data_IF_845835970220
#
_entry.id   IF_845835970220
#
_cell.length_a   1.000
_cell.length_b   1.000
_cell.length_c   1.000
_cell.angle_alpha   90.00
_cell.angle_beta   90.00
_cell.angle_gamma   90.00
#
_symmetry.space_group_name_H-M   'P 1'
#
loop_
_entity.id
_entity.type
_entity.pdbx_description
1 polymer ?
#
# COMPACT_ATOMS: atom_id res chain seq x y z
N UNK A 1 5.89 10.90 1.74
CA UNK A 1 5.37 9.71 2.94
C UNK A 1 5.03 10.15 4.61
N UNK A 2 6.44 9.98 5.04
CA UNK A 2 6.75 10.16 6.37
C UNK A 2 6.48 11.31 7.27
N UNK A 3 6.62 12.56 6.64
CA UNK A 3 5.53 13.95 7.39
C UNK A 3 4.38 13.45 7.69
N UNK A 4 3.59 12.68 6.10
CA UNK A 4 2.32 12.20 6.38
C UNK A 4 1.50 11.51 7.44
N UNK A 5 2.79 10.76 7.67
CA UNK A 5 2.49 9.79 8.66
C UNK A 5 2.61 10.18 10.41
N UNK A 6 3.54 11.20 10.40
CA UNK A 6 3.86 11.95 11.79
C UNK A 6 2.71 12.79 12.00
N UNK A 7 2.09 13.68 10.29
CA UNK A 7 0.90 14.08 10.72
C UNK A 7 -0.42 14.04 11.09
N UNK A 8 -0.36 12.65 10.43
CA UNK A 8 -2.09 11.71 10.72
C UNK A 8 -1.75 11.11 12.10
N UNK A 9 -0.95 10.70 12.73
CA UNK A 9 -0.65 10.19 14.13
C UNK A 9 -1.04 11.16 14.84
N UNK A 10 0.03 12.41 14.80
CA UNK A 10 -0.64 14.09 15.73
C UNK A 10 -2.37 14.46 15.47
N UNK A 11 -2.90 14.28 13.97
CA UNK A 11 -4.08 14.56 14.60
C UNK A 11 -4.88 13.79 14.64
N UNK A 12 -5.07 12.48 14.61
CA UNK A 12 -5.82 11.21 14.86
C UNK A 12 -5.65 11.33 16.74
N UNK A 13 -4.58 11.88 17.47
CA UNK A 13 -4.23 12.03 18.64
C UNK A 13 -5.19 13.47 18.74
N UNK A 14 -5.55 14.23 18.32
CA UNK A 14 -5.75 15.60 18.33
C UNK A 14 -7.11 15.65 18.23
N UNK A 15 -7.69 14.69 17.05
CA UNK A 15 -9.51 15.01 16.46
C UNK A 15 -9.67 13.69 17.31
N UNK A 16 -9.03 12.21 17.46
CA UNK A 16 -9.94 11.70 18.34
C UNK A 16 -9.55 11.43 19.75
N UNK A 17 -8.46 11.88 19.98
CA UNK A 17 -8.62 12.03 21.85
C UNK A 17 -8.72 12.92 22.94
N UNK A 18 -8.07 14.11 21.86
CA UNK A 18 -8.65 15.87 22.48
C UNK A 18 -10.41 16.17 22.02
N UNK A 19 -10.39 15.94 21.29
CA UNK A 19 -12.02 16.47 20.65
C UNK A 19 -13.04 15.22 20.77
N UNK A 20 -12.86 14.16 20.89
CA UNK A 20 -13.30 13.37 20.99
C UNK A 20 -14.24 12.71 20.00
N UNK A 21 -14.09 13.32 18.53
CA UNK A 21 -14.72 13.09 17.31
C UNK A 21 -14.53 11.61 16.69
N UNK A 22 -14.21 10.65 17.74
CA UNK A 22 -14.51 8.94 16.98
C UNK A 22 -13.99 8.96 15.51
N UNK A 23 -14.43 8.13 14.55
CA UNK A 23 -14.42 7.90 13.84
C UNK A 23 -14.56 9.45 12.25
N UNK A 24 -15.30 10.06 12.74
CA UNK A 24 -14.87 11.41 12.03
C UNK A 24 -13.58 12.10 12.19
N UNK A 25 -13.38 11.71 13.21
CA UNK A 25 -11.74 12.34 13.87
C UNK A 25 -10.63 11.80 13.22
N UNK A 26 -10.54 10.48 13.18
CA UNK A 26 -9.87 9.54 12.32
C UNK A 26 -10.02 9.97 10.87
N UNK A 27 -10.88 10.32 9.70
CA UNK A 27 -11.16 10.34 8.55
C UNK A 27 -10.74 11.83 8.29
N UNK A 28 -11.11 12.83 9.27
CA UNK A 28 -10.36 13.96 9.20
C UNK A 28 -8.94 13.95 9.05
N UNK A 29 -8.28 13.29 10.04
CA UNK A 29 -6.72 13.42 10.45
C UNK A 29 -6.30 12.80 9.14
N UNK A 30 -6.64 11.73 8.34
CA UNK A 30 -6.43 11.39 7.32
C UNK A 30 -6.31 12.11 6.24
N UNK A 31 -7.35 13.12 6.18
CA UNK A 31 -7.65 13.97 4.87
C UNK A 31 -6.75 14.97 5.21
N UNK A 32 -6.78 15.74 6.31
CA UNK A 32 -5.85 16.38 6.43
C UNK A 32 -4.55 16.06 6.31
N UNK A 33 -3.69 15.19 6.80
CA UNK A 33 -2.81 14.23 6.68
C UNK A 33 -2.07 14.65 4.79
N UNK A 34 -3.13 14.14 4.43
CA UNK A 34 -2.80 13.81 2.95
C UNK A 34 -2.77 15.24 2.43
N UNK A 35 -3.59 16.35 2.70
CA UNK A 35 -3.53 17.60 2.15
C UNK A 35 -2.01 18.18 2.29
N UNK A 36 -1.84 18.10 3.68
CA UNK A 36 -0.28 18.50 3.95
C UNK A 36 1.06 17.97 3.30
N UNK A 37 1.03 16.64 3.03
CA UNK A 37 1.83 15.73 1.94
C UNK A 37 2.02 16.35 0.77
N UNK A 38 0.77 16.57 0.35
CA UNK A 38 1.06 17.56 -1.15
C UNK A 38 1.18 19.13 -1.64
N UNK A 39 1.02 19.39 -0.45
CA UNK A 39 1.08 21.10 -0.18
C UNK A 39 2.81 20.80 -0.22
N UNK A 40 3.53 20.32 0.48
CA UNK A 40 4.94 20.06 1.37
C UNK A 40 5.36 19.78 -0.19
N UNK A 41 5.19 18.43 -0.82
CA UNK A 41 5.37 18.14 -2.36
C UNK A 41 5.62 18.83 -3.13
N UNK A 42 4.68 19.96 -3.32
CA UNK A 42 4.74 21.09 -4.45
C UNK A 42 5.54 22.01 -4.13
N UNK A 43 5.47 21.90 -3.03
CA UNK A 43 6.40 23.30 -2.14
C UNK A 43 7.77 22.85 -2.42
N UNK A 44 8.50 21.53 -2.16
CA UNK A 44 9.64 20.92 -2.69
C UNK A 44 10.06 21.20 -4.21
N UNK A 45 8.71 20.70 -5.08
CA UNK A 45 8.74 20.54 -6.17
C UNK A 45 9.56 22.24 -6.35
N UNK A 46 8.60 22.76 -6.72
CA UNK A 46 8.83 24.30 -6.82
C UNK A 46 10.70 24.95 -6.21
N UNK A 47 10.67 24.83 -5.29
CA UNK A 47 11.83 25.47 -4.53
C UNK A 47 13.19 24.48 -5.28
N UNK A 48 13.01 23.03 -5.32
CA UNK A 48 14.28 22.50 -5.93
C UNK A 48 14.26 22.77 -7.54
N UNK A 49 13.33 23.53 -8.63
CA UNK A 49 13.31 23.33 -9.66
C UNK A 49 13.76 22.19 -10.31
N UNK A 50 13.27 21.30 -9.55
CA UNK A 50 14.38 19.84 -10.29
C UNK A 50 13.45 18.88 -11.35
N UNK A 51 11.78 19.62 -11.39
CA UNK A 51 11.27 19.48 -12.82
C UNK A 51 10.80 20.60 -13.31
N UNK A 52 11.06 21.22 -14.32
CA UNK A 52 10.53 22.24 -15.15
C UNK A 52 9.20 22.50 -15.53
N UNK A 53 8.14 22.63 -14.60
CA UNK A 53 6.86 22.62 -15.03
C UNK A 53 6.26 23.68 -15.97
N UNK A 54 6.36 23.67 -16.93
CA UNK A 54 5.33 24.45 -17.92
C UNK A 54 4.18 24.18 -18.17
N UNK A 55 3.63 25.42 -18.59
CA UNK A 55 1.49 25.86 -18.78
C UNK A 55 1.41 24.35 -19.93
N UNK A 56 2.18 23.60 -20.77
CA UNK A 56 1.98 22.75 -21.79
C UNK A 56 1.89 21.85 -20.92
N UNK A 57 2.68 21.25 -19.95
CA UNK A 57 2.75 19.93 -18.94
C UNK A 57 1.14 19.70 -18.50
N UNK A 58 0.06 20.48 -18.40
CA UNK A 58 -0.99 20.26 -18.07
C UNK A 58 -2.19 20.40 -18.79
N UNK A 59 -1.21 20.13 -20.40
CA UNK A 59 -2.49 19.73 -21.32
C UNK A 59 -3.15 18.42 -20.88
N UNK A 60 -3.50 17.73 -21.43
CA UNK A 60 -4.28 16.18 -21.35
C UNK A 60 -3.60 15.33 -22.82
N UNK A 61 -2.46 14.99 -22.89
CA UNK A 61 -2.25 14.20 -23.69
C UNK A 61 -2.50 13.05 -23.90
N UNK A 62 -3.74 12.91 -25.34
CA UNK A 62 -3.78 11.39 -25.38
C UNK A 62 -3.08 9.92 -25.15
N UNK A 63 -2.17 10.10 -25.84
CA UNK A 63 -1.01 9.14 -25.92
C UNK A 63 -0.77 8.59 -24.43
N UNK A 64 -0.33 9.48 -23.70
CA UNK A 64 0.07 9.43 -21.84
C UNK A 64 -0.96 8.85 -21.72
N UNK A 65 -2.41 9.25 -21.51
CA UNK A 65 -3.18 8.83 -20.81
C UNK A 65 -3.64 7.29 -21.86
N UNK A 66 -3.57 7.65 -22.27
CA UNK A 66 -3.91 5.80 -22.69
C UNK A 66 -2.72 4.84 -23.02
N UNK A 67 -1.50 5.75 -22.04
CA UNK A 67 -0.85 4.23 -21.85
C UNK A 67 -0.84 3.93 -20.16
N UNK A 68 -2.00 5.31 -19.22
CA UNK A 68 -1.48 4.67 -17.88
C UNK A 68 -2.76 4.30 -18.39
N UNK A 69 -3.75 4.59 -18.62
CA UNK A 69 -4.94 3.33 -19.07
C UNK A 69 -4.71 2.03 -18.89
N UNK A 70 -4.00 1.69 -20.30
CA UNK A 70 -3.77 0.80 -20.06
C UNK A 70 -2.98 -0.29 -19.57
N UNK A 71 -2.32 0.46 -18.63
CA UNK A 71 -2.15 -0.40 -17.20
C UNK A 71 -2.41 -0.30 -15.76
N UNK A 72 -3.03 0.86 -16.21
CA UNK A 72 -3.68 0.88 -14.44
C UNK A 72 -5.21 0.34 -14.62
N UNK A 73 -5.85 0.51 -15.41
CA UNK A 73 -7.03 -0.58 -15.57
C UNK A 73 -6.73 -1.54 -15.45
N UNK A 74 -6.12 -2.84 -15.79
CA UNK A 74 -6.04 -4.08 -15.52
C UNK A 74 -5.38 -4.45 -13.68
N UNK A 75 -4.28 -3.47 -13.42
CA UNK A 75 -4.02 -3.45 -11.83
C UNK A 75 -5.44 -3.55 -11.02
N UNK A 76 -5.61 -1.76 -11.03
CA UNK A 76 -7.31 -1.71 -10.59
C UNK A 76 -8.37 -2.85 -10.23
N UNK A 77 -8.57 -4.05 -11.83
CA UNK A 77 -9.67 -4.27 -12.00
C UNK A 77 -9.22 -5.54 -10.97
N UNK A 78 -7.71 -5.99 -11.17
CA UNK A 78 -7.30 -7.31 -10.21
C UNK A 78 -7.41 -6.70 -8.84
N UNK A 79 -7.04 -5.67 -8.31
CA UNK A 79 -7.11 -5.39 -6.80
C UNK A 79 -8.57 -5.01 -6.71
N UNK A 80 -9.59 -4.87 -7.18
CA UNK A 80 -11.30 -4.84 -7.06
C UNK A 80 -11.73 -6.08 -7.04
N UNK A 81 -10.88 -7.40 -8.14
CA UNK A 81 -11.42 -8.45 -7.49
C UNK A 81 -10.91 -9.01 -6.67
N UNK A 82 -9.98 -8.65 -5.72
CA UNK A 82 -9.19 -9.29 -4.64
C UNK A 82 -9.97 -8.51 -3.63
N UNK A 83 -10.66 -7.59 -3.48
CA UNK A 83 -11.47 -7.07 -2.77
C UNK A 83 -12.80 -7.45 -2.78
N UNK A 84 -13.30 -7.72 -3.72
CA UNK A 84 -14.67 -8.37 -3.60
C UNK A 84 -14.66 -10.15 -3.20
N UNK A 85 -13.28 -10.79 -3.55
CA UNK A 85 -13.55 -12.18 -2.77
C UNK A 85 -13.19 -12.09 -1.42
N UNK A 86 -12.75 -11.08 -0.52
CA UNK A 86 -12.56 -11.21 0.64
C UNK A 86 -13.61 -10.83 1.46
N UNK A 87 -14.92 -9.39 0.63
CA UNK A 87 -16.09 -9.33 1.23
C UNK A 87 -16.57 -10.51 0.99
N UNK A 88 -16.91 -11.59 0.36
CA UNK A 88 -17.61 -12.69 0.01
C UNK A 88 -16.99 -13.67 1.33
N UNK A 89 -15.45 -13.87 1.13
CA UNK A 89 -15.21 -14.70 2.40
C UNK A 89 -15.82 -13.88 3.70
N UNK A 90 -15.62 -12.84 3.86
CA UNK A 90 -16.15 -11.67 5.37
C UNK A 90 -18.13 -12.46 5.56
N UNK A 91 -19.21 -12.13 3.96
CA UNK A 91 -20.42 -12.31 4.18
C UNK A 91 -20.55 -13.62 4.48
N UNK A 92 -19.49 -15.30 4.26
CA UNK A 92 -19.77 -16.44 4.45
C UNK A 92 -19.19 -16.28 6.25
N UNK A 93 -18.55 -16.28 6.25
CA UNK A 93 -17.58 -16.21 8.03
C UNK A 93 -19.05 -15.64 8.85
N UNK A 94 -19.71 -14.36 8.63
CA UNK A 94 -20.43 -13.41 9.15
C UNK A 94 -22.34 -14.76 9.06
N UNK A 95 -22.39 -15.41 8.25
CA UNK A 95 -23.21 -16.29 8.47
C UNK A 95 -23.07 -17.28 9.18
N UNK A 96 -21.83 -18.15 8.93
CA UNK A 96 -20.99 -19.09 10.06
C UNK A 96 -21.90 -18.73 11.30
N UNK A 97 -21.20 -17.52 11.79
CA UNK A 97 -21.74 -17.05 13.34
C UNK A 97 -20.37 -15.99 13.96
N UNK A 98 -20.61 -15.74 14.90
CA UNK A 98 -19.62 -14.40 15.79
C UNK A 98 -18.13 -14.86 16.00
N UNK A 99 -17.91 -16.40 15.97
CA UNK A 99 -16.62 -17.00 15.95
C UNK A 99 -15.90 -16.92 14.94
N UNK A 100 -16.38 -17.72 13.46
CA UNK A 100 -16.03 -17.56 12.56
C UNK A 100 -15.60 -16.17 11.87
N UNK A 101 -16.86 -15.17 12.33
CA UNK A 101 -16.42 -13.73 11.25
C UNK A 101 -15.10 -13.47 12.21
N UNK A 102 -14.85 -13.70 13.82
CA UNK A 102 -14.30 -12.98 14.42
C UNK A 102 -12.71 -13.68 14.12
N UNK A 103 -12.43 -14.87 13.56
CA UNK A 103 -11.86 -15.69 13.52
C UNK A 103 -10.83 -15.00 12.01
N UNK A 104 -12.18 -14.84 11.18
CA UNK A 104 -11.71 -14.32 9.78
C UNK A 104 -10.93 -12.98 9.84
N UNK A 105 -11.75 -12.19 10.59
CA UNK A 105 -10.97 -10.99 10.96
C UNK A 105 -9.95 -10.76 11.64
N UNK A 106 -9.19 -11.72 12.03
CA UNK A 106 -7.90 -11.76 12.57
C UNK A 106 -7.14 -12.13 11.58
N UNK A 107 -7.82 -12.99 10.58
CA UNK A 107 -6.38 -13.92 9.65
C UNK A 107 -6.22 -12.90 8.43
N UNK A 108 -7.33 -12.02 8.42
CA UNK A 108 -7.22 -10.44 7.33
C UNK A 108 -5.84 -9.82 7.86
N UNK A 109 -6.22 -9.80 9.20
CA UNK A 109 -5.38 -8.64 9.73
C UNK A 109 -3.53 -8.90 9.54
N UNK A 110 -3.91 -10.42 9.77
CA UNK A 110 -2.53 -11.33 9.69
C UNK A 110 -1.73 -10.78 8.44
N UNK A 111 -2.60 -11.60 7.58
CA UNK A 111 -2.52 -11.56 5.61
C UNK A 111 -2.19 -10.09 6.01
N UNK A 112 -3.02 -9.26 5.86
CA UNK A 112 -2.59 -7.60 5.95
C UNK A 112 -1.29 -7.41 6.16
N UNK A 113 -0.41 -7.97 7.10
CA UNK A 113 0.88 -7.65 7.68
C UNK A 113 1.79 -8.35 7.11
N UNK A 114 1.43 -9.17 6.54
CA UNK A 114 2.33 -10.14 5.81
C UNK A 114 2.68 -9.69 4.39
N UNK A 115 1.55 -9.34 4.27
CA UNK A 115 1.66 -8.51 2.74
C UNK A 115 2.10 -7.20 2.38
N UNK A 116 2.56 -6.34 3.84
CA UNK A 116 2.88 -5.41 3.30
C UNK A 116 4.89 -5.13 3.16
N UNK A 117 5.32 -6.40 3.36
CA UNK A 117 6.56 -6.73 2.65
C UNK A 117 6.44 -6.73 1.49
N UNK A 118 6.28 -7.29 0.79
CA UNK A 118 5.85 -7.50 -0.89
C UNK A 118 5.00 -6.88 -1.55
N UNK A 119 4.33 -5.59 -1.12
CA UNK A 119 4.01 -4.88 -1.53
C UNK A 119 4.79 -3.37 -1.86
N UNK A 120 5.72 -3.19 -0.47
CA UNK A 120 6.73 -2.28 -0.41
C UNK A 120 7.91 -2.76 -1.35
N UNK A 121 8.28 -4.14 -1.74
CA UNK A 121 9.22 -4.53 -2.74
C UNK A 121 8.99 -4.22 -3.83
N UNK A 122 7.41 -4.79 -4.41
CA UNK A 122 6.71 -4.51 -5.38
C UNK A 122 6.86 -3.12 -6.34
N UNK A 123 6.74 -1.99 -4.98
CA UNK A 123 7.04 -0.56 -5.07
C UNK A 123 8.29 -0.10 -5.27
N UNK A 124 9.07 -0.81 -4.54
CA UNK A 124 10.96 0.00 -4.64
C UNK A 124 11.42 -0.78 -6.36
N UNK A 125 11.28 -2.08 -6.71
CA UNK A 125 11.53 -2.97 -7.99
C UNK A 125 10.64 -1.90 -8.77
N UNK A 126 9.38 -1.70 -9.16
CA UNK A 126 9.12 -0.87 -10.35
C UNK A 126 9.57 0.50 -10.36
N UNK A 127 9.70 1.14 -8.93
CA UNK A 127 10.61 2.31 -9.46
C UNK A 127 12.18 2.38 -9.59
N UNK A 128 12.97 1.74 -9.26
CA UNK A 128 14.29 1.17 -9.17
C UNK A 128 14.57 0.79 -10.82
N UNK A 129 13.50 0.34 -11.13
CA UNK A 129 13.49 -0.70 -12.60
C UNK A 129 13.37 0.16 -13.77
N UNK A 130 12.26 1.55 -13.35
CA UNK A 130 11.86 2.02 -14.26
C UNK A 130 12.95 3.07 -14.40
N UNK A 131 13.66 3.42 -13.51
CA UNK A 131 14.70 4.43 -13.48
C UNK A 131 16.02 3.96 -14.14
N UNK A 132 16.74 2.68 -13.94
CA UNK A 132 17.57 2.23 -14.76
C UNK A 132 17.45 2.25 -16.27
N UNK A 133 15.88 1.75 -16.34
CA UNK A 133 15.60 1.67 -18.00
C UNK A 133 15.64 2.83 -18.37
N UNK A 134 15.25 4.49 -17.65
CA UNK A 134 15.12 5.59 -18.27
C UNK A 134 16.78 5.93 -18.10
N UNK A 135 17.79 5.51 -16.95
CA UNK A 135 19.04 5.86 -17.35
C UNK A 135 19.88 4.87 -18.40
N UNK A 136 19.23 3.97 -19.56
CA UNK A 136 19.70 2.97 -20.42
C UNK A 136 21.01 2.18 -19.39
N UNK A 137 20.75 1.80 -18.37
CA UNK A 137 21.36 1.43 -17.35
C UNK A 137 20.86 -0.60 -17.49
N UNK A 138 20.33 -1.34 -18.37
CA UNK A 138 19.21 -2.48 -18.63
C UNK A 138 19.79 -3.36 -17.70
N UNK A 139 21.22 -3.53 -17.34
CA UNK A 139 21.88 -4.67 -16.74
C UNK A 139 21.43 -4.32 -15.23
N UNK A 140 21.53 -3.03 -14.47
CA UNK A 140 21.14 -2.49 -13.30
C UNK A 140 19.51 -3.08 -13.30
N UNK A 141 18.78 -3.22 -13.83
CA UNK A 141 17.39 -3.40 -14.02
C UNK A 141 17.18 -4.56 -13.56
N UNK A 142 18.11 -5.40 -14.50
CA UNK A 142 17.81 -7.01 -14.43
C UNK A 142 18.48 -7.04 -12.79
N UNK A 143 19.28 -7.02 -12.49
CA UNK A 143 19.92 -7.38 -10.99
C UNK A 143 18.97 -6.68 -9.92
N UNK A 144 18.56 -5.39 -9.74
CA UNK A 144 17.16 -5.26 -9.18
C UNK A 144 16.51 -6.02 -9.12
N UNK A 145 16.05 -6.61 -10.45
CA UNK A 145 14.91 -7.67 -10.44
C UNK A 145 15.00 -9.39 -9.68
N UNK A 146 16.57 -9.25 -10.38
CA UNK A 146 16.80 -10.88 -9.80
C UNK A 146 17.27 -10.65 -7.95
N UNK A 147 17.63 -9.50 -7.50
CA UNK A 147 17.75 -9.48 -6.13
C UNK A 147 16.45 -9.40 -5.46
N UNK A 148 15.42 -8.50 -5.96
CA UNK A 148 14.10 -8.53 -5.54
C UNK A 148 13.47 -9.97 -5.58
N UNK A 149 13.65 -11.14 -6.76
CA UNK A 149 12.71 -12.22 -6.57
C UNK A 149 14.08 -12.91 -5.55
N UNK A 150 14.86 -12.82 -4.61
CA UNK A 150 15.93 -13.95 -4.01
C UNK A 150 14.95 -13.53 -2.85
N UNK A 151 14.71 -11.95 -2.55
CA UNK A 151 14.50 -11.66 -1.02
C UNK A 151 12.86 -11.76 -1.14
N UNK A 152 11.95 -11.88 -1.65
CA UNK A 152 10.76 -11.86 -2.09
C UNK A 152 10.87 -13.71 -1.75
N UNK A 153 11.66 -14.53 -2.57
CA UNK A 153 11.55 -15.98 -2.29
C UNK A 153 11.91 -16.35 -0.67
N UNK A 154 12.99 -15.69 -0.36
CA UNK A 154 13.55 -15.74 0.76
C UNK A 154 12.44 -15.77 2.17
N UNK A 155 11.74 -14.11 1.99
CA UNK A 155 10.77 -14.09 3.36
C UNK A 155 9.35 -15.22 2.95
N UNK A 156 9.64 -15.11 1.59
CA UNK A 156 7.94 -16.58 1.46
C UNK A 156 8.40 -17.38 2.66
N UNK A 157 9.52 -17.60 2.36
CA UNK A 157 10.01 -19.09 2.75
C UNK A 157 10.17 -18.83 4.13
N UNK A 158 10.43 -18.00 4.76
CA UNK A 158 10.84 -17.55 6.21
C UNK A 158 9.29 -17.63 6.84
N UNK A 159 8.41 -16.93 5.84
CA UNK A 159 6.92 -16.46 6.57
C UNK A 159 6.42 -17.70 6.41
N UNK A 160 6.05 -18.69 5.54
CA UNK A 160 6.08 -19.98 5.27
C UNK A 160 5.47 -21.17 6.69
N UNK A 161 7.51 -21.23 7.15
CA UNK A 161 7.83 -21.85 8.41
C UNK A 161 7.11 -21.19 9.13
N UNK A 162 7.19 -19.99 9.74
CA UNK A 162 7.03 -19.48 10.94
C UNK A 162 5.06 -19.69 10.81
N UNK A 163 4.72 -19.28 10.36
CA UNK A 163 3.19 -20.01 10.58
C UNK A 163 3.08 -21.53 10.55
N UNK A 164 3.55 -22.54 9.65
CA UNK A 164 3.58 -23.71 9.96
C UNK A 164 3.47 -23.77 11.77
N UNK A 165 4.84 -23.60 12.21
CA UNK A 165 5.14 -23.40 13.28
C UNK A 165 4.27 -23.16 14.59
N UNK A 166 3.60 -21.75 14.29
CA UNK A 166 2.75 -20.72 14.87
C UNK A 166 1.67 -21.21 14.61
N UNK A 167 0.76 -21.30 13.76
CA UNK A 167 -0.90 -21.63 13.35
C UNK A 167 -1.60 -22.25 14.56
N UNK A 168 -1.03 -23.32 15.19
CA UNK A 168 -1.76 -23.97 16.05
C UNK A 168 -1.81 -23.28 17.87
N UNK A 169 -0.64 -22.40 17.73
CA UNK A 169 -0.95 -22.27 19.41
C UNK A 169 -1.25 -20.85 19.04
N UNK A 170 -1.18 -20.17 18.12
CA UNK A 170 -2.31 -18.65 17.78
C UNK A 170 -3.70 -18.87 17.77
N UNK A 171 -4.03 -19.85 16.83
CA UNK A 171 -5.14 -19.89 17.11
C UNK A 171 -6.12 -20.37 18.35
N UNK A 172 -5.05 -21.37 19.12
CA UNK A 172 -5.82 -22.22 20.43
C UNK A 172 -5.52 -21.15 21.30
N UNK A 173 -4.89 -19.36 21.44
CA UNK A 173 -5.12 -18.59 22.20
C UNK A 173 -5.59 -17.56 22.11
N UNK A 174 -6.47 -17.85 20.75
CA UNK A 174 -7.40 -16.08 20.26
C UNK A 174 -8.94 -17.04 19.81
N UNK A 175 -9.00 -18.22 19.78
CA UNK A 175 -10.56 -18.87 20.15
C UNK A 175 -10.20 -19.52 21.51
#
# INVERSE_FOLDING_TARGET
IAIACVTNIALDYVFMGALHLGPVGAALGTTVSQAVSVAISLFVIRRRHSIPLEKKDFKPEKAVIGKILKIGVPIAAQDGLIQVAFIIITIIANRRGLNDAAAVGIVEKFISFIFLVPSSMLSTVSALGAQNIGADKPERARLTLRYAILLAAGFGLVVSVLIQFSAEPIVARVL
#
